data_IF_489094078661
#
_entry.id   IF_489094078661
#
_cell.length_a   1.000
_cell.length_b   1.000
_cell.length_c   1.000
_cell.angle_alpha   90.00
_cell.angle_beta   90.00
_cell.angle_gamma   90.00
#
_symmetry.space_group_name_H-M   'P 1'
#
loop_
_entity.id
_entity.type
_entity.pdbx_description
1 polymer ?
#
# COMPACT_ATOMS: atom_id res chain seq x y z
N UNK A 1 -10.03 -19.01 11.54
CA UNK A 1 -9.69 -17.97 10.46
C UNK A 1 -10.78 -16.50 11.07
N UNK A 2 -10.79 -15.71 11.36
CA UNK A 2 -11.42 -14.69 11.93
C UNK A 2 -11.40 -13.57 11.12
N UNK A 3 -12.22 -13.89 9.57
CA UNK A 3 -12.24 -12.92 9.05
C UNK A 3 -13.12 -12.06 9.32
N UNK A 4 -12.51 -10.76 10.00
CA UNK A 4 -13.84 -9.64 10.71
C UNK A 4 -14.30 -8.68 9.50
N UNK A 5 -14.71 -9.38 7.97
CA UNK A 5 -15.42 -8.37 6.88
C UNK A 5 -16.80 -7.67 7.29
N UNK A 6 -16.29 -5.95 7.96
CA UNK A 6 -17.57 -5.42 7.59
C UNK A 6 -18.44 -4.93 9.14
N UNK A 7 -17.79 -5.01 10.04
CA UNK A 7 -18.78 -3.97 11.37
C UNK A 7 -17.94 -2.54 10.88
N UNK A 8 -19.16 -1.94 10.52
CA UNK A 8 -19.61 -0.52 10.39
C UNK A 8 -20.37 -0.11 9.19
N UNK A 9 -21.29 1.58 9.54
CA UNK A 9 -22.21 1.95 8.94
C UNK A 9 -22.40 1.71 7.05
N UNK A 10 -23.62 1.26 6.96
CA UNK A 10 -24.16 0.84 5.51
C UNK A 10 -23.17 1.96 4.71
N UNK A 11 -23.03 3.24 4.65
CA UNK A 11 -23.13 4.10 3.28
C UNK A 11 -21.72 3.68 2.96
N UNK A 12 -20.55 3.62 4.17
CA UNK A 12 -19.32 3.13 3.90
C UNK A 12 -19.14 1.81 2.91
N UNK A 13 -19.96 0.98 3.04
CA UNK A 13 -19.84 -0.23 2.34
C UNK A 13 -20.26 -0.20 1.29
N UNK A 14 -20.91 0.60 0.56
CA UNK A 14 -21.48 1.00 -0.46
C UNK A 14 -20.44 2.29 -1.27
N UNK A 15 -20.31 2.80 -0.80
CA UNK A 15 -18.82 3.75 -1.31
C UNK A 15 -17.75 2.44 -1.81
N UNK A 16 -17.27 1.75 -0.33
CA UNK A 16 -16.25 0.66 -0.76
C UNK A 16 -16.37 -0.06 -2.52
N UNK A 17 -17.53 -0.84 -2.37
CA UNK A 17 -17.87 -1.48 -3.36
C UNK A 17 -18.10 -0.73 -5.12
N UNK A 18 -18.60 0.14 -4.78
CA UNK A 18 -18.29 1.38 -6.21
C UNK A 18 -17.41 1.37 -6.26
N UNK A 19 -16.03 2.32 -5.29
CA UNK A 19 -14.63 1.80 -5.58
C UNK A 19 -14.21 0.65 -6.55
N UNK A 20 -14.03 -0.92 -5.76
CA UNK A 20 -13.94 -1.50 -6.39
C UNK A 20 -14.53 -2.26 -7.46
N UNK A 21 -15.80 -1.61 -8.13
CA UNK A 21 -16.59 -1.58 -9.29
C UNK A 21 -16.04 -0.75 -10.58
N UNK A 22 -15.64 0.57 -10.31
CA UNK A 22 -15.03 1.33 -11.06
C UNK A 22 -13.62 1.17 -11.16
N UNK A 23 -12.48 0.16 -10.49
CA UNK A 23 -11.17 -0.40 -10.58
C UNK A 23 -11.56 -1.35 -11.97
N UNK A 24 -12.35 -2.00 -11.63
CA UNK A 24 -12.84 -3.36 -12.33
C UNK A 24 -13.55 -2.71 -13.97
N UNK A 25 -13.54 -1.80 -13.81
CA UNK A 25 -14.78 -0.92 -15.18
C UNK A 25 -13.16 -0.75 -15.62
N UNK A 26 -12.26 0.18 -15.35
CA UNK A 26 -11.27 0.90 -15.58
C UNK A 26 -10.57 -0.40 -16.25
N UNK A 27 -9.98 -1.41 -15.98
CA UNK A 27 -9.58 -2.38 -16.45
C UNK A 27 -10.28 -2.69 -17.48
N UNK A 28 -11.51 -3.52 -17.42
CA UNK A 28 -12.10 -3.94 -18.49
C UNK A 28 -12.24 -2.72 -19.65
N UNK A 29 -12.50 -1.50 -19.35
CA UNK A 29 -12.13 -0.75 -20.61
C UNK A 29 -10.68 -0.57 -21.34
N UNK A 30 -9.77 -0.89 -20.89
CA UNK A 30 -8.12 -0.89 -21.08
C UNK A 30 -8.43 -2.12 -21.95
N UNK A 31 -8.54 -3.52 -21.23
CA UNK A 31 -8.47 -4.91 -21.82
C UNK A 31 -9.31 -4.60 -23.39
N UNK A 32 -10.23 -4.12 -23.44
CA UNK A 32 -10.75 -4.26 -24.57
C UNK A 32 -10.34 -3.27 -25.66
N UNK A 33 -10.25 -2.29 -24.90
CA UNK A 33 -9.39 -1.27 -25.98
C UNK A 33 -7.91 -1.89 -26.76
N UNK A 34 -7.02 -2.16 -25.63
CA UNK A 34 -5.54 -2.79 -25.89
C UNK A 34 -5.65 -4.30 -26.98
N UNK A 35 -6.27 -5.23 -26.20
CA UNK A 35 -6.90 -6.89 -26.51
C UNK A 35 -7.54 -6.59 -27.63
N UNK A 36 -8.93 -6.17 -27.54
CA UNK A 36 -9.93 -6.46 -28.56
C UNK A 36 -9.61 -5.65 -30.04
N UNK A 37 -9.87 -3.97 -29.64
CA UNK A 37 -9.33 -3.16 -31.07
C UNK A 37 -8.47 -3.24 -31.44
N UNK A 38 -7.14 -3.02 -30.99
CA UNK A 38 -6.28 -2.91 -31.09
C UNK A 38 -4.97 -4.25 -31.42
N UNK A 39 -4.79 -4.56 -30.61
CA UNK A 39 -4.05 -6.00 -30.81
C UNK A 39 -4.34 -7.39 -31.05
N UNK A 40 -5.01 -7.31 -30.62
CA UNK A 40 -5.75 -8.83 -30.80
C UNK A 40 -5.86 -9.14 -32.20
N UNK A 41 -6.47 -8.35 -33.07
CA UNK A 41 -6.86 -8.33 -34.75
C UNK A 41 -5.16 -8.58 -35.27
N UNK A 42 -4.21 -8.07 -35.07
CA UNK A 42 -2.92 -8.37 -35.56
C UNK A 42 -2.55 -9.58 -35.39
N UNK A 43 -2.70 -9.99 -34.67
CA UNK A 43 -2.14 -11.63 -34.25
C UNK A 43 -2.80 -12.26 -35.77
N UNK A 44 -3.84 -12.15 -36.45
CA UNK A 44 -4.45 -12.72 -37.61
C UNK A 44 -3.45 -11.82 -38.80
N UNK A 45 -2.59 -10.96 -38.76
CA UNK A 45 -1.82 -10.41 -40.25
C UNK A 45 -0.52 -11.55 -40.20
N UNK A 46 -0.34 -12.51 -39.75
CA UNK A 46 0.94 -12.98 -40.00
C UNK A 46 2.24 -11.79 -40.31
N UNK A 47 3.39 -13.12 -40.52
CA UNK A 47 4.83 -12.23 -40.00
C UNK A 47 5.30 -11.58 -38.75
N UNK A 48 5.87 -10.14 -39.19
CA UNK A 48 6.00 -9.87 -38.21
C UNK A 48 5.51 -8.74 -36.85
N UNK A 49 4.01 -8.57 -37.92
CA UNK A 49 3.04 -7.91 -36.94
C UNK A 49 2.30 -9.08 -36.22
N UNK A 50 2.18 -10.30 -36.58
CA UNK A 50 1.95 -11.14 -35.43
C UNK A 50 2.72 -11.66 -34.30
N UNK A 51 4.01 -11.30 -34.32
CA UNK A 51 5.40 -11.89 -33.41
C UNK A 51 5.10 -10.20 -32.58
N UNK A 52 5.01 -8.94 -33.22
CA UNK A 52 5.10 -7.90 -32.17
C UNK A 52 3.87 -7.70 -31.36
N UNK A 53 2.18 -8.45 -32.46
CA UNK A 53 1.17 -8.71 -31.26
C UNK A 53 0.89 -9.03 -30.20
N UNK A 54 1.81 -10.40 -30.30
CA UNK A 54 1.66 -11.63 -29.71
C UNK A 54 3.12 -11.18 -28.15
N UNK A 55 4.20 -10.22 -28.39
CA UNK A 55 4.92 -9.86 -27.32
C UNK A 55 4.37 -9.24 -26.70
N UNK A 56 3.51 -7.78 -26.95
CA UNK A 56 2.76 -6.98 -26.74
C UNK A 56 1.91 -7.56 -25.69
N UNK A 57 1.08 -8.27 -25.99
CA UNK A 57 -0.02 -9.17 -25.22
C UNK A 57 -0.04 -10.06 -24.26
N UNK A 58 1.39 -10.85 -24.52
CA UNK A 58 2.15 -11.47 -23.63
C UNK A 58 2.32 -10.50 -22.15
N UNK A 59 3.14 -9.39 -23.11
CA UNK A 59 3.68 -7.99 -21.92
C UNK A 59 2.37 -7.84 -20.95
N UNK A 60 1.28 -7.65 -21.73
CA UNK A 60 0.02 -7.15 -20.83
C UNK A 60 -0.62 -8.12 -20.05
N UNK A 61 -0.80 -9.12 -20.31
CA UNK A 61 -1.27 -10.01 -19.34
C UNK A 61 -0.86 -10.76 -18.44
N UNK A 62 1.25 -10.25 -18.65
CA UNK A 62 1.64 -10.53 -17.69
C UNK A 62 1.67 -9.72 -16.53
N UNK A 63 1.51 -8.45 -16.69
CA UNK A 63 1.14 -7.20 -16.02
C UNK A 63 0.22 -7.19 -15.73
N UNK A 64 -0.97 -7.68 -16.18
CA UNK A 64 -2.37 -7.41 -15.51
C UNK A 64 -2.44 -8.60 -14.58
N UNK A 65 -1.97 -9.97 -14.39
CA UNK A 65 -1.65 -10.68 -13.46
C UNK A 65 -1.14 -10.24 -12.67
N UNK A 66 0.37 -9.50 -12.20
CA UNK A 66 0.60 -8.99 -10.82
C UNK A 66 0.11 -7.86 -10.63
N UNK A 67 -0.26 -6.65 -11.55
CA UNK A 67 -1.40 -5.87 -11.21
C UNK A 67 -2.61 -6.69 -10.15
N UNK A 68 -3.40 -7.21 -10.77
CA UNK A 68 -4.54 -7.98 -10.18
C UNK A 68 -4.17 -8.46 -9.06
N UNK A 69 -2.82 -9.39 -8.81
CA UNK A 69 -2.95 -10.20 -7.71
C UNK A 69 -2.36 -8.79 -6.35
N UNK A 70 -1.61 -7.86 -7.04
CA UNK A 70 -1.06 -7.61 -5.92
C UNK A 70 -2.14 -6.48 -5.31
N UNK A 71 -3.17 -6.19 -5.99
CA UNK A 71 -4.18 -5.71 -6.29
C UNK A 71 -5.23 -6.19 -4.72
N UNK A 72 -5.47 -7.25 -4.99
CA UNK A 72 -6.52 -8.40 -4.20
C UNK A 72 -6.17 -8.44 -2.71
N UNK A 73 -4.26 -8.70 -2.90
CA UNK A 73 -3.59 -8.60 -1.77
C UNK A 73 -3.41 -7.43 -0.88
N UNK A 74 -3.60 -6.13 -1.38
CA UNK A 74 -3.41 -5.02 -0.48
C UNK A 74 -4.67 -4.93 -0.25
N UNK A 75 -5.77 -5.08 -0.65
CA UNK A 75 -7.65 -5.10 -1.04
C UNK A 75 -8.08 -6.45 0.86
N UNK A 76 -7.24 -7.21 0.33
CA UNK A 76 -8.26 -8.29 1.47
C UNK A 76 -7.24 -8.65 2.68
N UNK A 77 -5.61 -8.08 2.96
CA UNK A 77 -4.94 -8.08 3.84
C UNK A 77 -5.17 -7.45 4.90
N UNK A 78 -5.51 -7.97 6.28
CA UNK A 78 -5.44 -7.24 7.24
C UNK A 78 -4.01 -6.39 6.96
N UNK A 79 -3.40 -4.66 7.24
CA UNK A 79 -3.15 -3.97 7.53
C UNK A 79 -2.00 -4.24 8.38
N UNK A 80 -2.71 -5.05 9.94
CA UNK A 80 -2.13 -5.03 11.06
C UNK A 80 -2.61 -4.53 12.08
N UNK A 81 -3.03 -5.25 12.89
CA UNK A 81 -3.81 -4.40 14.54
C UNK A 81 -3.06 -4.86 15.79
N UNK A 82 -3.58 -4.24 16.55
CA UNK A 82 -2.35 -3.91 17.42
C UNK A 82 -3.34 -5.06 18.41
N UNK A 83 -2.66 -5.80 19.18
CA UNK A 83 -3.14 -7.45 19.87
C UNK A 83 -3.40 -6.70 21.14
N UNK A 84 -4.60 -7.15 21.48
CA UNK A 84 -5.82 -6.60 22.86
C UNK A 84 -4.34 -6.86 24.14
N UNK A 85 -4.62 -5.86 25.26
CA UNK A 85 -4.45 -5.45 26.02
C UNK A 85 -2.68 -4.89 25.56
N UNK A 86 -2.19 -4.64 24.70
CA UNK A 86 -0.85 -4.83 24.24
C UNK A 86 -0.55 -3.04 24.95
N UNK A 87 0.64 -3.74 25.96
CA UNK A 87 1.60 -2.39 26.83
C UNK A 87 2.55 -2.42 26.17
N UNK A 88 3.89 -1.56 26.10
CA UNK A 88 4.78 -1.56 26.49
C UNK A 88 5.40 -1.68 27.33
N UNK A 89 6.39 -2.90 27.28
CA UNK A 89 7.39 -3.34 28.15
C UNK A 89 8.06 -2.71 28.55
N UNK A 90 7.67 -2.33 30.10
CA UNK A 90 8.55 -0.91 30.94
C UNK A 90 10.08 -1.84 30.92
N UNK A 91 10.83 -0.94 31.86
CA UNK A 91 11.89 -1.74 31.96
C UNK A 91 12.00 -2.46 33.30
N UNK A 92 10.91 -2.11 34.35
CA UNK A 92 10.51 -2.53 35.51
C UNK A 92 9.33 -3.94 35.63
N UNK A 93 8.93 -4.25 34.00
CA UNK A 93 8.80 -5.62 34.12
C UNK A 93 9.61 -6.67 33.97
N UNK A 94 10.84 -6.21 33.37
CA UNK A 94 12.08 -7.31 33.47
C UNK A 94 13.00 -7.55 34.64
N UNK A 95 12.99 -6.86 36.05
CA UNK A 95 13.40 -6.80 37.09
C UNK A 95 12.34 -7.27 37.74
N UNK A 96 11.25 -7.70 37.82
CA UNK A 96 9.87 -8.55 38.46
C UNK A 96 10.27 -9.93 38.07
N UNK A 97 10.54 -9.88 37.03
CA UNK A 97 10.51 -11.48 36.53
C UNK A 97 11.80 -12.72 37.03
N UNK A 98 12.49 -11.28 37.58
CA UNK A 98 13.70 -12.41 38.76
C UNK A 98 13.63 -12.22 40.09
N UNK A 99 12.44 -11.70 40.43
CA UNK A 99 11.66 -11.55 41.61
C UNK A 99 10.37 -11.86 42.23
N UNK A 100 9.85 -13.42 42.17
CA UNK A 100 8.87 -13.73 42.35
C UNK A 100 8.80 -13.56 43.97
N UNK A 101 8.29 -12.84 44.79
CA UNK A 101 7.10 -12.83 45.31
C UNK A 101 6.01 -12.26 46.08
N UNK A 102 4.62 -11.99 45.84
CA UNK A 102 3.67 -11.31 46.61
C UNK A 102 3.30 -10.01 46.35
N UNK A 103 2.42 -9.59 46.07
CA UNK A 103 0.94 -9.51 46.61
C UNK A 103 0.13 -8.20 46.17
N UNK A 104 -1.39 -9.05 46.18
CA UNK A 104 -2.08 -7.67 46.06
C UNK A 104 -2.47 -6.85 46.30
N UNK A 105 -2.56 -5.78 45.55
CA UNK A 105 -3.66 -4.36 45.88
C UNK A 105 -4.37 -3.39 44.55
N UNK A 106 -5.01 -2.93 44.89
CA UNK A 106 -6.12 -2.04 44.03
C UNK A 106 -5.36 -0.92 44.64
N UNK A 107 -5.49 -0.24 43.31
CA UNK A 107 -5.26 1.02 43.66
C UNK A 107 -5.26 2.50 42.58
N UNK A 108 -6.45 2.92 42.81
CA UNK A 108 -7.31 4.05 41.44
C UNK A 108 -5.88 5.02 41.47
N UNK A 109 -6.16 5.71 40.52
CA UNK A 109 -5.36 6.61 39.87
C UNK A 109 -5.80 8.45 40.40
N UNK A 110 -4.86 8.41 41.44
CA UNK A 110 -4.71 9.53 42.00
C UNK A 110 -3.72 10.60 41.41
N UNK A 111 -4.14 11.63 41.07
CA UNK A 111 -3.68 13.32 40.38
C UNK A 111 -2.66 13.63 41.11
N UNK A 112 -1.37 13.47 41.17
CA UNK A 112 -0.29 14.20 41.88
C UNK A 112 0.21 14.92 40.59
N UNK A 113 0.13 16.52 40.59
CA UNK A 113 0.69 17.67 39.77
C UNK A 113 2.30 17.33 40.88
N UNK A 114 3.25 17.06 40.18
CA UNK A 114 4.98 17.30 40.68
C UNK A 114 5.63 18.13 39.45
N UNK A 115 5.81 19.10 39.47
CA UNK A 115 6.55 20.00 38.66
C UNK A 115 8.25 19.47 38.11
N UNK A 116 8.58 18.69 37.38
CA UNK A 116 9.77 18.76 37.16
C UNK A 116 10.12 18.44 35.33
N UNK A 117 10.16 18.78 34.27
CA UNK A 117 11.36 19.18 33.48
C UNK A 117 11.57 18.33 32.52
N UNK A 118 10.72 16.92 32.72
CA UNK A 118 11.11 16.14 31.55
C UNK A 118 9.90 15.21 31.01
N UNK A 119 8.93 15.56 29.95
CA UNK A 119 7.62 15.39 29.14
C UNK A 119 7.88 13.71 29.15
N UNK A 120 7.81 12.80 30.21
CA UNK A 120 7.82 11.70 29.74
C UNK A 120 6.12 11.42 29.47
N UNK A 121 6.01 12.11 27.87
CA UNK A 121 4.40 12.02 27.89
C UNK A 121 4.16 10.48 27.25
N UNK A 122 2.74 10.73 28.35
CA UNK A 122 1.59 9.09 27.61
C UNK A 122 1.78 8.66 26.52
N UNK A 123 2.87 9.05 25.59
CA UNK A 123 2.74 8.69 23.71
C UNK A 123 2.11 7.30 23.48
N UNK A 124 1.79 6.27 24.78
CA UNK A 124 1.48 4.56 23.98
C UNK A 124 0.39 4.72 24.34
N UNK A 125 -0.90 5.46 24.12
CA UNK A 125 -2.45 4.74 24.44
C UNK A 125 -2.92 5.18 23.58
N UNK A 126 -3.90 4.59 23.16
CA UNK A 126 -5.11 5.41 22.12
C UNK A 126 -6.57 5.43 22.81
N UNK A 127 -7.28 6.22 23.32
CA UNK A 127 -8.51 6.35 24.13
C UNK A 127 -9.89 5.93 23.06
N UNK A 128 -9.43 6.08 21.85
CA UNK A 128 -10.77 5.44 21.08
C UNK A 128 -10.83 3.94 21.46
N UNK A 129 -9.77 2.92 20.99
CA UNK A 129 -9.76 1.68 20.90
C UNK A 129 -8.82 1.38 22.65
N UNK A 130 -8.90 2.24 24.09
CA UNK A 130 -8.96 2.00 25.22
C UNK A 130 -8.11 0.68 25.01
N UNK A 131 -6.80 0.94 24.57
CA UNK A 131 -5.52 -0.06 24.27
C UNK A 131 -4.33 0.92 24.16
N UNK A 132 -2.94 0.20 24.50
CA UNK A 132 -2.05 0.72 24.48
C UNK A 132 -1.46 0.53 22.89
N UNK A 133 -0.55 1.65 22.17
CA UNK A 133 -0.17 2.22 21.09
C UNK A 133 1.11 1.65 20.76
N UNK A 134 1.51 0.65 19.73
CA UNK A 134 2.74 0.51 19.50
C UNK A 134 3.69 1.49 18.95
N UNK A 135 4.86 1.51 18.80
CA UNK A 135 5.62 2.16 17.58
C UNK A 135 4.98 2.59 16.61
N UNK A 136 5.03 3.62 16.03
CA UNK A 136 4.51 3.96 14.47
C UNK A 136 2.81 3.38 14.13
N UNK A 137 2.10 2.89 15.36
CA UNK A 137 0.95 2.68 15.25
C UNK A 137 0.06 3.85 14.86
N UNK A 138 -0.86 4.01 13.96
CA UNK A 138 -1.88 5.38 14.49
C UNK A 138 -3.31 4.87 14.30
N UNK A 139 -4.03 5.24 15.47
CA UNK A 139 -5.70 5.05 14.94
C UNK A 139 -6.58 5.53 13.49
N UNK A 140 -7.12 4.80 12.82
CA UNK A 140 -7.83 5.07 11.57
C UNK A 140 -9.48 5.34 11.60
N UNK A 141 -9.79 6.61 11.51
CA UNK A 141 -10.99 6.50 12.04
C UNK A 141 -12.56 6.18 10.95
N UNK A 142 -11.79 5.46 10.19
CA UNK A 142 -12.49 5.30 8.62
C UNK A 142 -12.46 4.01 9.02
N UNK A 143 -11.69 3.08 9.37
CA UNK A 143 -11.19 1.83 9.99
C UNK A 143 -11.42 1.80 11.73
N UNK A 144 -11.74 2.43 12.24
CA UNK A 144 -12.33 2.16 13.51
C UNK A 144 -11.30 1.90 14.19
N UNK A 145 -10.47 1.01 14.30
CA UNK A 145 -9.05 1.10 14.91
C UNK A 145 -7.42 1.54 14.65
N UNK A 146 -6.68 0.81 15.59
CA UNK A 146 -5.39 1.37 15.89
C UNK A 146 -4.83 0.34 14.55
N UNK A 147 -4.08 1.11 13.50
CA UNK A 147 -3.21 -0.02 12.48
C UNK A 147 -1.66 0.43 12.82
N UNK A 148 -1.19 -0.77 12.57
CA UNK A 148 0.50 -0.55 12.83
C UNK A 148 1.27 0.12 11.62
N UNK A 149 2.05 0.34 11.87
CA UNK A 149 2.85 1.66 11.03
C UNK A 149 1.84 1.54 9.85
N UNK A 150 0.86 2.62 10.59
CA UNK A 150 -0.16 3.33 9.64
C UNK A 150 0.70 4.45 8.68
N UNK A 151 0.40 3.95 6.96
CA UNK A 151 0.50 4.51 6.27
C UNK A 151 -0.34 5.57 5.80
N UNK A 152 -1.75 5.53 5.19
CA UNK A 152 -2.91 6.18 5.43
C UNK A 152 -4.01 5.12 5.00
N UNK A 153 -5.06 5.69 5.08
CA UNK A 153 -6.41 4.90 4.24
C UNK A 153 -6.61 5.32 3.54
N UNK A 154 -6.38 3.75 1.96
CA UNK A 154 -6.80 3.92 1.01
C UNK A 154 -7.93 3.96 0.45
N UNK A 155 -8.91 4.84 -0.01
CA UNK A 155 -9.96 4.78 -0.76
C UNK A 155 -10.21 3.79 -1.91
N UNK A 156 -9.22 3.97 -2.44
CA UNK A 156 -9.22 2.71 -3.88
C UNK A 156 -9.09 1.30 -3.62
N UNK A 157 -8.39 0.67 -2.77
CA UNK A 157 -8.66 -0.24 -2.26
C UNK A 157 -9.61 -0.80 -0.66
N UNK A 158 -10.25 0.35 -0.48
CA UNK A 158 -11.19 0.24 0.67
C UNK A 158 -10.80 -0.38 1.86
N UNK A 159 -9.33 -0.13 2.21
CA UNK A 159 -8.65 -0.84 3.27
C UNK A 159 -7.22 0.29 3.88
N UNK A 160 -6.70 0.07 5.32
CA UNK A 160 -5.77 1.05 5.51
C UNK A 160 -4.78 -0.28 4.47
N UNK A 161 -3.98 0.59 4.53
CA UNK A 161 -2.19 0.33 4.31
C UNK A 161 -1.10 0.90 5.63
N UNK A 162 -0.38 -0.35 6.13
CA UNK A 162 0.10 -0.56 7.29
C UNK A 162 1.24 -1.51 7.20
N UNK A 163 1.67 -1.99 8.08
CA UNK A 163 2.64 -2.54 8.14
C UNK A 163 2.71 -3.70 7.05
N UNK A 164 1.58 -4.78 7.24
CA UNK A 164 1.13 -6.03 6.79
C UNK A 164 1.08 -6.32 5.41
N UNK A 165 0.57 -4.77 4.91
CA UNK A 165 0.54 -4.87 3.60
C UNK A 165 1.21 -3.96 2.78
N UNK A 166 1.97 -3.04 3.27
CA UNK A 166 3.08 -2.53 2.40
C UNK A 166 3.52 -2.45 1.08
N UNK A 167 4.28 -3.16 1.59
CA UNK A 167 4.87 -3.95 -0.01
C UNK A 167 3.86 -4.48 -0.97
N UNK A 168 2.46 -4.84 -1.02
CA UNK A 168 1.45 -5.11 -1.78
C UNK A 168 0.82 -3.88 -2.30
N UNK A 169 0.68 -2.88 -1.49
CA UNK A 169 0.24 -1.71 -1.70
C UNK A 169 1.44 -1.03 -2.84
N UNK A 170 2.73 -0.76 -2.56
CA UNK A 170 3.77 -0.38 -3.64
C UNK A 170 3.78 -1.26 -4.62
N UNK A 171 3.73 -2.76 -4.46
CA UNK A 171 3.67 -3.29 -6.08
C UNK A 171 2.21 -3.07 -6.92
N UNK A 172 1.55 -3.04 -6.17
CA UNK A 172 -0.09 -2.38 -6.89
C UNK A 172 0.32 -0.76 -7.39
N UNK A 173 0.75 0.27 -6.75
CA UNK A 173 1.39 1.60 -8.01
C UNK A 173 2.08 0.82 -8.98
N UNK A 174 3.23 0.35 -8.58
CA UNK A 174 4.54 -0.13 -9.85
C UNK A 174 4.11 -0.67 -11.06
N UNK A 175 2.82 -2.10 -10.69
CA UNK A 175 2.10 -2.76 -11.89
C UNK A 175 0.95 -1.90 -12.76
N UNK A 176 0.47 -1.14 -11.55
CA UNK A 176 -0.48 -0.36 -12.05
C UNK A 176 0.17 1.14 -13.27
N UNK A 177 1.39 1.44 -12.68
CA UNK A 177 1.92 2.70 -13.62
C UNK A 177 2.48 1.92 -15.14
N UNK A 178 3.54 1.00 -14.56
CA UNK A 178 3.81 0.09 -15.73
C UNK A 178 2.96 -0.39 -17.14
N UNK A 179 1.81 -1.10 -16.39
CA UNK A 179 0.51 -1.22 -17.42
C UNK A 179 0.04 -0.10 -17.81
N UNK A 180 -0.48 1.07 -17.13
CA UNK A 180 -0.98 2.69 -17.27
C UNK A 180 -0.56 3.15 -18.78
N UNK A 181 1.33 2.97 -18.54
CA UNK A 181 2.50 3.23 -19.53
C UNK A 181 2.37 2.89 -20.14
N UNK A 182 2.36 1.56 -20.45
CA UNK A 182 2.24 0.44 -21.66
C UNK A 182 1.08 0.49 -22.70
N UNK A 183 -0.23 0.51 -21.82
CA UNK A 183 -1.56 0.87 -22.82
C UNK A 183 -1.36 2.25 -23.36
N UNK A 184 -0.87 3.30 -22.46
CA UNK A 184 -0.47 4.54 -23.63
C UNK A 184 0.26 4.54 -24.82
N UNK A 185 1.18 4.24 -24.64
CA UNK A 185 2.15 3.81 -25.60
C UNK A 185 1.85 3.01 -27.05
N UNK A 186 1.20 1.68 -25.98
CA UNK A 186 0.46 0.87 -27.49
C UNK A 186 -0.38 1.21 -27.97
N UNK A 187 -1.46 2.11 -27.78
CA UNK A 187 -2.56 2.68 -27.82
C UNK A 187 -2.62 4.02 -28.58
N UNK A 188 -1.05 4.86 -28.57
CA UNK A 188 -0.64 6.09 -28.98
C UNK A 188 -1.25 6.37 -30.41
N UNK A 189 -0.71 5.41 -31.61
CA UNK A 189 -0.99 5.40 -32.82
C UNK A 189 -2.73 5.10 -33.27
N UNK A 190 -3.49 4.18 -32.41
CA UNK A 190 -4.60 4.47 -32.80
C UNK A 190 -5.21 5.48 -32.45
N UNK A 191 -4.65 6.20 -31.31
CA UNK A 191 -5.39 7.95 -30.74
C UNK A 191 -5.17 8.85 -31.47
N UNK A 192 -3.80 8.72 -32.40
CA UNK A 192 -3.56 9.55 -33.77
C UNK A 192 -4.45 9.12 -34.89
N UNK A 193 -4.53 8.23 -35.17
CA UNK A 193 -5.50 7.81 -36.07
C UNK A 193 -6.38 8.40 -35.96
N UNK A 194 -7.19 8.34 -34.77
CA UNK A 194 -8.45 9.07 -34.36
C UNK A 194 -8.97 9.93 -34.80
N UNK A 195 -8.10 10.98 -35.12
CA UNK A 195 -8.49 12.46 -35.25
C UNK A 195 -8.27 12.29 -36.99
N UNK A 196 -7.59 11.73 -37.27
CA UNK A 196 -7.54 11.61 -39.14
C UNK A 196 -8.61 10.98 -39.39
N UNK A 197 -9.54 9.73 -38.93
CA UNK A 197 -10.27 8.93 -39.40
C UNK A 197 -11.65 10.23 -38.51
N UNK A 198 -11.85 10.36 -37.50
CA UNK A 198 -13.11 10.75 -37.08
C UNK A 198 -13.15 12.60 -37.83
N UNK A 199 -12.14 12.90 -38.82
CA UNK A 199 -12.63 13.45 -39.91
C UNK A 199 -13.43 13.06 -41.08
N UNK A 200 -13.24 12.03 -41.46
CA UNK A 200 -13.42 11.09 -42.73
C UNK A 200 -14.40 10.03 -42.25
N UNK A 201 -15.63 10.01 -41.23
CA UNK A 201 -16.44 9.37 -40.83
C UNK A 201 -16.72 7.74 -41.22
N UNK A 202 -15.44 7.22 -41.47
CA UNK A 202 -15.06 5.70 -41.67
C UNK A 202 -15.68 4.78 -40.55
N UNK A 203 -15.63 5.12 -39.60
CA UNK A 203 -15.46 3.92 -38.57
C UNK A 203 -16.68 3.73 -37.35
N UNK A 204 -17.12 2.72 -36.55
CA UNK A 204 -17.92 3.06 -36.05
C UNK A 204 -17.93 4.06 -34.61
N UNK A 205 -18.67 4.40 -34.60
CA UNK A 205 -18.92 6.14 -33.21
C UNK A 205 -18.44 4.84 -31.69
N UNK A 206 -18.68 4.15 -31.28
CA UNK A 206 -18.57 3.19 -30.54
C UNK A 206 -17.10 3.21 -30.27
N UNK A 207 -16.39 2.38 -30.68
CA UNK A 207 -15.05 1.59 -31.08
C UNK A 207 -13.75 3.27 -30.87
N UNK A 208 -14.46 4.16 -31.33
CA UNK A 208 -13.69 5.35 -31.29
C UNK A 208 -14.07 5.57 -29.91
N UNK A 209 -14.81 5.97 -29.74
CA UNK A 209 -15.06 6.35 -28.27
C UNK A 209 -14.44 5.77 -27.11
N UNK A 210 -14.56 3.75 -27.01
CA UNK A 210 -13.36 3.64 -26.43
C UNK A 210 -12.04 3.57 -26.34
N UNK A 211 -11.57 3.68 -27.37
CA UNK A 211 -10.38 3.93 -27.67
C UNK A 211 -9.67 5.22 -27.03
N UNK A 212 -10.68 6.36 -27.14
CA UNK A 212 -10.12 7.95 -27.00
C UNK A 212 -9.91 7.78 -25.15
N UNK A 213 -11.12 7.34 -24.65
CA UNK A 213 -11.62 7.20 -23.30
C UNK A 213 -10.44 6.22 -22.83
N UNK A 214 -9.92 5.27 -23.13
CA UNK A 214 -8.92 3.76 -22.34
C UNK A 214 -7.53 5.05 -22.38
N UNK A 215 -7.54 5.76 -23.73
CA UNK A 215 -6.17 6.68 -23.91
C UNK A 215 -5.96 7.42 -22.97
N UNK A 216 -6.79 8.52 -22.61
CA UNK A 216 -7.10 9.58 -21.47
C UNK A 216 -6.61 9.00 -20.38
N UNK A 217 -7.50 7.99 -20.02
CA UNK A 217 -7.46 7.47 -18.74
C UNK A 217 -6.36 6.73 -18.20
N UNK A 218 -5.30 6.10 -18.93
CA UNK A 218 -4.09 5.60 -19.14
C UNK A 218 -3.14 6.74 -18.91
N UNK A 219 -3.06 7.76 -19.65
CA UNK A 219 -2.38 8.61 -19.94
C UNK A 219 -2.28 9.21 -18.46
N UNK A 220 -3.60 9.56 -18.10
CA UNK A 220 -3.57 10.54 -16.71
C UNK A 220 -3.38 9.40 -15.66
N UNK A 221 -3.89 8.48 -15.48
CA UNK A 221 -3.24 7.29 -14.33
C UNK A 221 -1.45 7.08 -14.08
N UNK A 222 -1.14 7.17 -15.52
CA UNK A 222 0.35 6.60 -15.57
C UNK A 222 1.16 8.02 -14.94
N UNK A 223 0.59 9.13 -15.39
CA UNK A 223 1.57 10.08 -15.03
C UNK A 223 1.16 10.64 -13.57
N UNK A 224 -0.05 10.50 -12.76
CA UNK A 224 -0.45 10.31 -11.74
C UNK A 224 0.13 9.55 -10.62
N UNK A 225 0.34 8.65 -11.19
CA UNK A 225 0.86 6.88 -10.35
C UNK A 225 2.66 7.17 -10.40
N UNK A 226 3.43 7.75 -11.12
CA UNK A 226 4.76 8.45 -11.61
C UNK A 226 4.98 8.98 -10.04
N UNK A 227 3.86 9.93 -9.62
CA UNK A 227 4.01 10.50 -8.95
C UNK A 227 4.54 10.02 -7.16
N UNK A 228 3.67 9.23 -7.32
CA UNK A 228 3.03 8.18 -6.56
C UNK A 228 3.99 7.16 -6.04
N UNK A 229 4.78 6.61 -7.10
CA UNK A 229 5.53 6.02 -7.37
C UNK A 229 7.04 6.19 -6.44
N UNK A 230 7.39 7.83 -7.13
CA UNK A 230 8.74 8.53 -6.52
C UNK A 230 8.12 9.02 -4.99
N UNK A 231 7.28 9.25 -4.63
CA UNK A 231 7.18 9.97 -3.52
C UNK A 231 7.33 8.88 -2.60
N UNK A 232 6.79 7.06 -2.50
CA UNK A 232 6.73 6.35 -1.82
C UNK A 232 8.28 5.53 -1.94
N UNK A 233 8.78 5.55 -3.03
CA UNK A 233 10.17 5.57 -3.30
C UNK A 233 11.09 6.32 -2.01
N UNK A 234 10.90 7.38 -1.80
CA UNK A 234 11.71 8.32 -1.26
C UNK A 234 10.92 7.83 0.27
N UNK A 235 9.87 7.78 0.62
CA UNK A 235 9.58 6.93 2.12
C UNK A 235 10.30 5.73 2.36
N UNK A 236 9.98 4.67 1.38
CA UNK A 236 10.90 3.77 1.87
C UNK A 236 12.12 4.04 2.15
N UNK A 237 12.71 4.70 0.96
CA UNK A 237 14.52 4.94 1.22
C UNK A 237 14.61 5.57 2.90
N UNK A 238 13.87 6.47 3.47
CA UNK A 238 13.92 7.28 4.50
C UNK A 238 13.57 6.53 5.60
N UNK A 239 12.71 5.36 5.91
CA UNK A 239 11.88 4.74 6.53
C UNK A 239 11.24 5.38 7.64
N UNK A 240 10.27 6.02 6.67
CA UNK A 240 9.12 7.29 6.78
C UNK A 240 7.43 7.17 6.29
N UNK A 241 6.43 6.57 7.43
CA UNK A 241 5.29 6.86 6.36
C UNK A 241 4.59 7.82 6.12
N UNK A 242 3.71 7.78 5.68
CA UNK A 242 3.27 9.44 4.72
C UNK A 242 2.92 10.73 6.31
N UNK A 243 2.44 9.26 7.19
CA UNK A 243 1.86 10.26 8.02
C UNK A 243 2.88 10.50 9.59
N UNK A 244 4.30 10.02 9.46
CA UNK A 244 5.44 10.52 10.12
C UNK A 244 6.32 11.45 9.39
N UNK A 245 5.85 11.99 8.15
CA UNK A 245 6.57 12.97 7.48
C UNK A 245 6.99 14.41 7.75
N UNK A 246 5.49 14.73 8.68
CA UNK A 246 5.92 15.65 9.52
C UNK A 246 6.15 15.64 10.95
N UNK A 247 6.62 14.39 11.62
CA UNK A 247 6.90 13.85 12.46
C UNK A 247 8.00 14.18 12.40
N UNK A 248 9.21 14.09 11.12
CA UNK A 248 10.26 13.71 11.22
C UNK A 248 10.63 15.13 10.65
N UNK A 249 9.87 15.91 10.14
CA UNK A 249 10.67 17.78 10.29
C UNK A 249 11.09 17.97 11.60
N UNK A 250 10.38 17.53 12.57
CA UNK A 250 10.88 18.52 13.76
C UNK A 250 12.06 17.60 14.20
N UNK A 251 12.42 16.95 13.83
CA UNK A 251 13.86 15.71 14.25
C UNK A 251 15.06 16.30 12.77
N UNK A 252 15.79 16.42 13.72
CA UNK A 252 17.38 16.54 12.47
C UNK A 252 17.90 15.40 11.82
N UNK A 253 17.39 14.12 12.66
CA UNK A 253 17.75 13.01 12.40
C UNK A 253 16.60 12.01 13.03
N UNK A 254 16.14 11.01 11.37
CA UNK A 254 15.59 9.99 11.67
C UNK A 254 15.26 8.55 12.61
N UNK A 255 15.11 8.45 13.61
CA UNK A 255 15.82 7.42 14.74
C UNK A 255 15.17 5.73 13.42
N UNK A 256 14.44 5.75 12.69
CA UNK A 256 13.98 4.42 12.12
C UNK A 256 14.87 4.51 10.74
N UNK A 257 15.56 5.45 10.35
CA UNK A 257 15.99 5.52 9.31
C UNK A 257 17.70 4.97 9.16
N UNK A 258 17.76 3.46 9.18
CA UNK A 258 18.79 2.46 9.13
C UNK A 258 19.58 2.20 8.21
N UNK A 259 19.66 2.94 7.35
CA UNK A 259 20.45 3.15 5.66
C UNK A 259 19.32 2.08 4.79
N UNK A 260 19.64 2.83 3.65
CA UNK A 260 18.73 2.57 2.29
C UNK A 260 18.19 0.94 1.98
N UNK A 261 19.70 -0.24 2.15
CA UNK A 261 19.60 -1.48 2.11
C UNK A 261 18.42 -1.93 2.79
N UNK A 262 18.30 -1.65 4.21
CA UNK A 262 18.01 -2.13 5.53
C UNK A 262 16.55 -1.50 5.76
N UNK A 263 16.30 -0.04 5.19
CA UNK A 263 14.92 0.02 4.62
C UNK A 263 14.18 -0.61 3.86
N UNK A 264 14.73 -0.73 2.78
CA UNK A 264 13.64 -1.70 1.63
C UNK A 264 13.58 -2.61 2.27
N UNK A 265 14.69 -3.43 2.94
CA UNK A 265 14.56 -4.86 3.04
C UNK A 265 13.50 -5.06 4.39
N UNK A 266 13.39 -4.26 5.53
CA UNK A 266 12.06 -4.23 6.05
C UNK A 266 10.52 -4.26 5.39
N UNK A 267 10.43 -3.59 4.30
CA UNK A 267 9.55 -4.02 3.71
C UNK A 267 9.45 -4.93 2.57
N UNK A 268 10.53 -4.96 1.96
CA UNK A 268 10.36 -6.06 0.62
C UNK A 268 11.24 -7.64 1.19
N UNK A 269 11.71 -7.47 2.37
CA UNK A 269 12.18 -8.78 3.28
C UNK A 269 13.54 -8.76 2.05
N UNK A 270 14.12 -9.66 2.86
CA UNK A 270 15.77 -10.26 2.30
C UNK A 270 15.78 -10.53 0.81
N UNK A 271 14.55 -11.68 0.68
CA UNK A 271 14.67 -12.90 -0.50
C UNK A 271 14.56 -11.87 -1.95
N UNK A 272 15.55 -11.06 -2.49
CA UNK A 272 15.70 -10.50 -3.59
C UNK A 272 14.82 -10.98 -5.09
N UNK A 273 14.40 -12.46 -5.15
CA UNK A 273 13.66 -13.43 -5.80
C UNK A 273 12.19 -13.08 -5.49
N UNK A 274 11.98 -12.83 -4.83
CA UNK A 274 10.63 -12.35 -4.03
C UNK A 274 10.06 -10.50 -4.24
N UNK A 275 11.26 -9.81 -4.68
CA UNK A 275 11.06 -8.40 -4.38
C UNK A 275 9.61 -7.62 -4.94
N UNK A 276 10.14 -8.34 -6.47
CA UNK A 276 8.52 -8.14 -6.94
C UNK A 276 7.58 -9.26 -7.32
N UNK A 277 7.23 -9.82 -6.44
CA UNK A 277 6.03 -10.85 -6.17
C UNK A 277 5.77 -10.03 -4.95
N UNK A 278 4.17 -10.10 -4.96
CA UNK A 278 2.87 -9.48 -3.85
C UNK A 278 3.23 -11.16 -2.66
N UNK A 279 4.11 -11.68 -2.37
CA UNK A 279 4.46 -12.25 -1.50
C UNK A 279 5.90 -12.42 -0.72
N UNK A 280 5.49 -13.05 0.57
CA UNK A 280 6.63 -12.84 1.73
C UNK A 280 7.20 -14.47 1.34
N UNK A 281 8.69 -14.60 2.10
CA UNK A 281 8.94 -16.14 2.67
C UNK A 281 8.80 -16.17 4.25
N UNK A 282 8.11 -17.22 4.35
CA UNK A 282 8.33 -17.43 6.09
C UNK A 282 9.35 -16.73 6.70
N UNK A 283 10.48 -17.21 5.89
CA UNK A 283 11.87 -16.62 6.97
C UNK A 283 11.70 -15.09 7.07
N UNK A 284 11.51 -14.17 5.78
CA UNK A 284 11.27 -12.98 6.29
C UNK A 284 10.21 -12.45 7.35
N UNK A 285 9.04 -13.20 7.07
CA UNK A 285 8.05 -13.46 8.13
C UNK A 285 8.46 -13.17 9.91
N UNK A 286 9.48 -14.53 10.04
CA UNK A 286 9.54 -14.84 11.28
C UNK A 286 10.66 -13.85 11.92
N UNK A 287 11.73 -13.35 10.73
CA UNK A 287 12.78 -12.71 11.18
C UNK A 287 12.81 -11.08 11.41
N UNK A 288 11.84 -11.11 10.43
CA UNK A 288 11.93 -9.38 10.03
C UNK A 288 10.83 -8.56 11.11
N UNK A 289 11.12 -8.59 12.33
CA UNK A 289 9.95 -7.72 12.88
C UNK A 289 9.16 -6.77 12.53
N UNK A 290 9.40 -5.67 11.68
CA UNK A 290 9.25 -4.69 11.16
C UNK A 290 8.14 -4.82 9.92
N UNK A 291 7.43 -6.24 9.47
CA UNK A 291 6.70 -6.65 8.80
C UNK A 291 5.65 -7.48 9.41
N UNK A 292 5.63 -7.40 10.98
CA UNK A 292 4.52 -7.37 11.80
C UNK A 292 4.58 -6.77 12.16
N UNK A 293 5.08 -5.10 12.49
CA UNK A 293 4.64 -3.87 12.77
C UNK A 293 4.95 -3.46 14.19
N UNK A 294 4.70 -4.53 15.45
CA UNK A 294 5.02 -4.52 16.70
C UNK A 294 6.23 -3.62 16.69
N UNK A 295 7.75 -3.74 16.43
CA UNK A 295 8.79 -3.96 16.61
C UNK A 295 9.47 -3.22 15.64
N UNK A 296 10.25 -2.74 15.31
CA UNK A 296 11.59 -1.42 14.32
C UNK A 296 12.59 -1.40 14.73
N UNK A 297 13.73 -1.65 14.18
CA UNK A 297 15.24 -1.12 14.26
C UNK A 297 15.28 0.38 14.51
N UNK A 298 15.75 0.59 15.54
CA UNK A 298 16.26 2.15 15.69
C UNK A 298 17.79 2.30 15.31
N UNK A 299 17.86 3.97 15.44
CA UNK A 299 19.64 3.51 15.06
C UNK A 299 20.06 4.21 16.81
N UNK A 300 21.22 3.51 17.25
CA UNK A 300 21.74 3.72 18.48
C UNK A 300 22.32 5.23 18.90
N UNK A 301 22.52 6.23 17.88
CA UNK A 301 22.82 7.25 17.77
C UNK A 301 21.91 8.49 17.65
N UNK A 302 20.66 8.38 17.93
CA UNK A 302 19.39 8.86 17.99
C UNK A 302 18.73 9.06 19.88
N UNK A 303 19.18 7.82 20.30
CA UNK A 303 18.82 7.34 21.70
C UNK A 303 19.76 7.78 22.66
N UNK A 304 20.69 8.99 22.13
CA UNK A 304 21.86 9.35 23.20
C UNK A 304 21.54 10.84 23.40
#
# INVERSE_FOLDING_TARGET
MDINLFKFCSGLKVLGYFMILLVVSIVAVSYYAVVVLTWGPQLLRGGIHSFLAFSILFLFHVLLILLTWSYFMVVFKNPGSVPENWRAVTEEDNMEAGSSMASSHHVEPETFASSDGLERKRVGYCSQCQNGKPPRCHHCSICQRCVLKMDHHCVWVVNCVGACNYKFFLLFLLYTFLETTMDTLVLLPSFIGFFSEAKNHSNSPGNLAFLFLAFVLNLAFALSLLCFVVMHASLVSSNTTSVEVYEKKKSVRWRYDVGRKNNFEQVFGTKRALWLLPVFSKEDLDKIPALQGLEFPTRSDVEA
#
